data_IF_840834282820
#
_entry.id   IF_840834282820
#
_cell.length_a   1.000
_cell.length_b   1.000
_cell.length_c   1.000
_cell.angle_alpha   90.00
_cell.angle_beta   90.00
_cell.angle_gamma   90.00
#
_symmetry.space_group_name_H-M   'P 1'
#
loop_
_entity.id
_entity.type
_entity.pdbx_description
1 polymer ?
#
# COMPACT_ATOMS: atom_id res chain seq x y z
N UNK A 1 -4.90 16.80 -11.85
CA UNK A 1 -3.80 15.67 -11.82
C UNK A 1 -2.73 16.08 -12.18
N UNK A 2 -1.78 16.20 -11.99
CA UNK A 2 -0.49 16.31 -12.71
C UNK A 2 0.41 14.71 -12.80
N UNK A 3 -0.42 14.27 -14.10
CA UNK A 3 0.55 12.98 -14.68
C UNK A 3 1.47 13.20 -14.35
N UNK A 4 2.56 12.52 -13.58
CA UNK A 4 3.82 12.48 -13.95
C UNK A 4 4.16 11.08 -14.53
N UNK A 5 4.51 11.48 -16.03
CA UNK A 5 4.86 10.20 -16.73
C UNK A 5 6.77 10.24 -15.72
N UNK A 6 7.24 9.51 -15.77
CA UNK A 6 8.48 8.92 -15.49
C UNK A 6 8.44 8.22 -16.26
N UNK A 7 9.28 8.48 -17.25
CA UNK A 7 10.28 7.54 -18.22
C UNK A 7 11.34 6.75 -17.58
N UNK A 8 11.10 5.49 -16.76
CA UNK A 8 11.93 5.11 -15.89
C UNK A 8 10.90 3.61 -15.91
N UNK A 9 11.54 2.15 -16.27
CA UNK A 9 10.81 1.46 -15.79
C UNK A 9 10.01 0.93 -14.58
N UNK A 10 8.90 1.35 -14.92
CA UNK A 10 8.24 1.24 -13.36
C UNK A 10 8.29 0.40 -12.60
N UNK A 11 8.69 -0.92 -13.04
CA UNK A 11 9.13 -1.94 -12.17
C UNK A 11 9.35 -1.58 -10.85
N UNK A 12 10.32 -0.99 -11.08
CA UNK A 12 11.98 -0.48 -9.81
C UNK A 12 11.65 0.37 -8.91
N UNK A 13 10.25 0.78 -8.82
CA UNK A 13 9.91 1.85 -7.83
C UNK A 13 8.73 1.02 -7.32
N UNK A 14 8.33 0.43 -7.16
CA UNK A 14 7.00 0.01 -6.52
C UNK A 14 6.87 -0.90 -5.43
N UNK A 15 6.31 -0.18 -4.09
CA UNK A 15 6.34 -1.49 -3.26
C UNK A 15 4.47 -1.88 -3.14
N UNK A 16 4.52 -3.07 -3.59
CA UNK A 16 2.90 -3.17 -3.75
C UNK A 16 2.35 -4.45 -3.47
N UNK A 17 0.98 -4.98 -2.95
CA UNK A 17 0.28 -6.27 -3.01
C UNK A 17 -0.80 -6.34 -4.31
N UNK A 18 -0.87 -7.26 -4.53
CA UNK A 18 -1.20 -7.69 -5.93
C UNK A 18 -2.65 -8.68 -5.88
N UNK A 19 -3.63 -9.11 -6.19
CA UNK A 19 -4.69 -9.40 -6.16
C UNK A 19 -4.78 -10.07 -7.64
N UNK A 20 -4.41 -11.65 -8.22
CA UNK A 20 -4.44 -11.79 -9.23
C UNK A 20 -4.90 -13.34 -9.67
N UNK A 21 -5.91 -13.65 -10.14
CA UNK A 21 -6.59 -15.09 -9.81
C UNK A 21 -6.59 -15.94 -8.92
N UNK A 22 -7.14 -14.77 -8.03
CA UNK A 22 -7.62 -15.49 -6.28
C UNK A 22 -5.68 -16.00 -5.94
N UNK A 23 -4.46 -15.33 -6.27
CA UNK A 23 -3.90 -15.50 -5.65
C UNK A 23 -3.03 -13.96 -5.40
N UNK A 24 -2.80 -14.03 -3.74
CA UNK A 24 -1.99 -12.70 -3.38
C UNK A 24 -0.77 -12.91 -3.40
N UNK A 25 0.31 -11.60 -4.01
CA UNK A 25 1.40 -11.43 -3.82
C UNK A 25 2.14 -9.91 -3.51
N UNK A 26 3.27 -10.05 -2.93
CA UNK A 26 3.69 -8.86 -2.48
C UNK A 26 5.18 -8.91 -3.29
N UNK A 27 5.54 -7.47 -3.88
CA UNK A 27 6.44 -7.06 -4.82
C UNK A 27 7.00 -6.10 -4.50
N UNK A 28 8.32 -6.18 -4.32
CA UNK A 28 9.26 -4.93 -4.65
C UNK A 28 10.23 -4.50 -5.22
N UNK A 29 11.33 -3.59 -5.66
CA UNK A 29 12.25 -2.81 -6.38
C UNK A 29 13.00 -4.22 -6.74
N UNK A 30 13.50 -4.35 -5.63
CA UNK A 30 14.65 -5.55 -5.35
C UNK A 30 14.91 -6.66 -5.18
N UNK A 31 13.30 -7.06 -4.89
CA UNK A 31 12.99 -8.55 -4.15
C UNK A 31 12.23 -9.90 -4.64
N UNK A 32 12.53 -10.68 -4.37
CA UNK A 32 11.45 -11.98 -5.26
C UNK A 32 10.22 -11.35 -5.51
N UNK A 33 8.91 -11.57 -5.81
CA UNK A 33 7.94 -11.42 -5.57
C UNK A 33 7.43 -13.12 -4.36
N UNK A 34 6.36 -12.19 -3.26
CA UNK A 34 6.09 -13.68 -2.31
C UNK A 34 4.72 -13.40 -2.62
N UNK A 35 4.38 -14.75 -2.37
CA UNK A 35 3.28 -15.11 -1.80
C UNK A 35 2.77 -14.96 -0.72
N UNK A 36 1.31 -14.03 -0.53
CA UNK A 36 0.75 -14.04 0.38
C UNK A 36 -0.64 -14.92 0.88
N UNK A 37 -0.12 -15.62 1.99
CA UNK A 37 -1.38 -16.69 2.83
C UNK A 37 -2.62 -15.67 3.39
N UNK A 38 -3.19 -15.22 2.60
CA UNK A 38 -4.59 -14.35 2.89
C UNK A 38 -5.57 -15.47 2.99
N UNK A 39 -5.84 -15.62 4.03
CA UNK A 39 -7.74 -17.11 4.61
C UNK A 39 -8.81 -16.13 4.23
N UNK A 40 -9.29 -15.20 4.44
CA UNK A 40 -9.86 -14.32 4.15
C UNK A 40 -10.02 -12.71 2.68
N UNK A 41 -10.53 -13.09 1.96
CA UNK A 41 -10.45 -11.77 0.49
C UNK A 41 -10.78 -10.80 1.44
N UNK A 42 -10.19 -9.53 2.04
CA UNK A 42 -10.13 -8.32 2.28
C UNK A 42 -11.26 -7.44 1.85
N UNK A 43 -12.03 -6.77 2.48
CA UNK A 43 -13.04 -6.05 1.84
C UNK A 43 -12.58 -4.25 1.51
N UNK A 44 -11.69 -4.58 3.12
CA UNK A 44 -10.96 -2.76 2.81
C UNK A 44 -9.57 -3.47 2.86
N UNK A 45 -8.78 -2.76 2.58
CA UNK A 45 -6.95 -2.65 3.01
C UNK A 45 -6.79 -1.43 3.58
N UNK A 46 -6.20 -1.21 4.66
CA UNK A 46 -5.26 -0.32 5.37
C UNK A 46 -4.14 -0.51 4.81
N UNK A 47 -3.18 0.97 4.56
CA UNK A 47 -2.40 1.04 4.12
C UNK A 47 -1.00 1.99 5.36
N UNK A 48 -0.21 1.44 5.67
CA UNK A 48 0.60 2.21 6.91
C UNK A 48 1.83 2.43 6.36
N UNK A 49 2.32 4.08 6.45
CA UNK A 49 3.81 4.07 6.13
C UNK A 49 4.35 4.70 7.91
N UNK A 50 5.08 3.77 8.15
CA UNK A 50 6.35 4.84 8.67
C UNK A 50 7.32 5.03 7.76
N UNK A 51 7.44 5.80 7.96
CA UNK A 51 8.79 6.73 6.71
C UNK A 51 9.91 6.46 7.15
N UNK A 52 10.31 6.48 9.04
CA UNK A 52 11.42 7.07 9.25
C UNK A 52 11.72 5.62 10.05
N UNK A 53 10.54 4.72 10.66
CA UNK A 53 11.13 3.17 11.04
C UNK A 53 11.27 2.16 9.65
N UNK A 54 11.03 2.54 8.50
CA UNK A 54 11.82 1.97 7.78
C UNK A 54 10.04 1.48 7.09
N UNK A 55 9.50 0.54 7.45
CA UNK A 55 7.87 0.34 7.56
C UNK A 55 6.72 0.42 6.57
N UNK A 56 6.62 -0.22 5.90
CA UNK A 56 4.49 -0.03 5.22
C UNK A 56 4.62 -1.43 5.18
N UNK A 57 3.16 -1.13 5.93
CA UNK A 57 2.53 -2.25 6.38
C UNK A 57 0.95 -1.95 5.57
N UNK A 58 0.53 -3.35 5.26
CA UNK A 58 -0.80 -3.93 4.71
C UNK A 58 -1.63 -4.86 5.72
N UNK A 59 -2.92 -3.98 5.95
CA UNK A 59 -3.70 -4.44 7.15
C UNK A 59 -5.24 -5.03 6.81
N UNK A 60 -5.69 -5.82 6.91
CA UNK A 60 -7.43 -5.83 6.77
C UNK A 60 -7.91 -5.47 8.11
N UNK A 61 -8.43 -4.35 8.53
CA UNK A 61 -8.70 -3.88 9.76
C UNK A 61 -10.24 -4.16 10.07
N UNK A 62 -10.93 -4.78 9.22
CA UNK A 62 -12.48 -5.41 9.61
C UNK A 62 -12.20 -6.90 10.69
N UNK A 63 -10.84 -7.31 10.14
CA UNK A 63 -11.03 -8.85 10.79
C UNK A 63 -9.43 -8.66 11.58
N UNK A 64 -9.02 -7.50 11.32
CA UNK A 64 -7.40 -7.04 12.47
C UNK A 64 -7.02 -7.85 12.14
N UNK A 65 -6.34 -8.39 10.92
CA UNK A 65 -5.59 -9.61 10.46
C UNK A 65 -4.46 -8.68 9.34
N UNK A 66 -3.07 -9.14 9.86
CA UNK A 66 -2.12 -8.47 8.67
C UNK A 66 -1.97 -9.26 7.74
N UNK A 67 -1.53 -8.70 6.81
CA UNK A 67 -1.88 -8.93 5.34
C UNK A 67 0.26 -9.32 5.16
N UNK A 68 0.73 -7.77 4.85
CA UNK A 68 2.06 -7.99 4.65
C UNK A 68 2.84 -6.73 5.30
N UNK A 69 3.91 -6.86 5.45
CA UNK A 69 4.59 -5.28 5.65
C UNK A 69 6.39 -5.54 4.95
N UNK A 70 6.65 -5.09 4.09
CA UNK A 70 7.83 -3.76 3.86
C UNK A 70 8.92 -3.14 4.52
N UNK A 71 10.12 -3.82 4.67
CA UNK A 71 10.91 -3.08 5.70
C UNK A 71 12.42 -2.53 4.50
N UNK A 72 12.24 -0.92 4.38
CA UNK A 72 13.20 -0.60 3.71
C UNK A 72 13.86 0.77 3.95
N UNK A 73 14.87 1.40 3.75
CA UNK A 73 15.25 2.50 3.97
C UNK A 73 14.60 3.44 2.77
N UNK A 74 13.72 3.89 3.25
CA UNK A 74 12.87 5.11 2.22
C UNK A 74 13.70 6.24 2.03
N UNK A 75 14.51 6.76 0.87
CA UNK A 75 14.71 7.98 0.70
C UNK A 75 14.15 8.65 -0.58
N UNK A 76 13.28 8.45 -0.91
CA UNK A 76 12.53 9.34 -1.85
C UNK A 76 11.05 8.97 -1.25
N UNK A 77 10.55 10.65 -1.82
CA UNK A 77 8.88 10.90 -1.68
C UNK A 77 8.37 10.04 -2.25
N UNK A 78 6.99 8.99 -1.29
CA UNK A 78 6.58 7.99 -1.50
C UNK A 78 5.20 8.49 -1.84
N UNK A 79 4.42 7.54 -3.11
CA UNK A 79 3.14 8.18 -3.41
C UNK A 79 2.30 7.13 -3.21
N UNK A 80 1.05 7.09 -2.84
CA UNK A 80 -0.45 5.87 -3.41
C UNK A 80 -0.39 6.02 -4.92
N UNK A 81 -0.40 4.50 -5.02
CA UNK A 81 -0.53 3.46 -6.07
C UNK A 81 -1.47 2.65 -6.17
N UNK A 82 -2.31 2.82 -6.93
CA UNK A 82 -3.79 2.12 -7.41
C UNK A 82 -3.28 1.68 -9.11
N UNK A 83 -4.07 0.69 -8.83
CA UNK A 83 -4.15 0.11 -10.47
C UNK A 83 -5.05 -1.21 -10.16
N UNK A 84 -5.84 -0.99 -11.28
CA UNK A 84 -7.25 -1.96 -11.24
C UNK A 84 -7.64 -2.47 -12.89
N UNK A 85 -7.97 -3.10 -13.24
CA UNK A 85 -8.36 -4.11 -14.47
C UNK A 85 -9.80 -3.39 -14.76
N UNK A 86 -11.03 -2.65 -13.49
CA UNK A 86 -11.78 -2.03 -13.76
C UNK A 86 -11.91 -0.61 -13.29
N UNK A 87 -12.81 0.22 -13.47
CA UNK A 87 -13.02 1.22 -13.06
C UNK A 87 -13.03 2.15 -11.38
N UNK A 88 -11.81 2.70 -11.37
CA UNK A 88 -11.41 2.94 -9.81
C UNK A 88 -12.40 4.47 -9.30
N UNK A 89 -13.36 4.03 -8.82
CA UNK A 89 -13.72 5.76 -7.98
C UNK A 89 -12.86 5.86 -6.44
N UNK A 90 -12.24 6.79 -6.42
CA UNK A 90 -11.74 7.62 -5.60
C UNK A 90 -12.57 8.40 -4.94
N UNK A 91 -13.22 8.23 -3.68
CA UNK A 91 -14.04 8.91 -3.01
C UNK A 91 -13.45 9.68 -1.96
N UNK A 92 -13.48 11.03 -1.86
CA UNK A 92 -13.46 12.06 -0.66
C UNK A 92 -13.61 11.08 0.79
N UNK A 93 -12.55 11.03 1.67
CA UNK A 93 -12.96 10.82 2.99
C UNK A 93 -12.95 12.37 3.95
N UNK A 94 -14.27 12.26 4.46
CA UNK A 94 -13.97 13.72 5.54
C UNK A 94 -13.24 13.24 6.90
N UNK A 95 -12.23 13.91 6.60
CA UNK A 95 -11.10 13.98 7.58
C UNK A 95 -11.58 14.65 8.76
N UNK A 96 -11.32 14.31 9.78
CA UNK A 96 -11.70 14.95 11.15
C UNK A 96 -10.10 15.16 11.74
N UNK A 97 -9.83 16.14 11.87
CA UNK A 97 -8.83 16.33 13.22
C UNK A 97 -9.43 16.66 14.23
N UNK A 98 -8.70 15.82 15.44
CA UNK A 98 -9.19 16.52 16.69
C UNK A 98 -7.71 16.66 17.17
N UNK A 99 -7.38 18.01 17.90
CA UNK A 99 -6.07 18.39 18.32
C UNK A 99 -6.31 17.99 19.87
N UNK A 100 -5.44 17.42 20.56
CA UNK A 100 -5.41 16.93 21.99
C UNK A 100 -4.28 18.11 22.60
N UNK A 101 -4.60 19.29 23.00
CA UNK A 101 -3.59 20.26 23.77
C UNK A 101 -3.67 19.07 25.13
N UNK A 102 -2.03 19.65 25.08
CA UNK A 102 -0.78 19.13 26.00
C UNK A 102 -1.29 20.60 26.68
N UNK A 103 -1.59 20.83 28.21
CA UNK A 103 -1.63 21.40 29.25
C UNK A 103 -0.36 21.33 30.18
#
# INVERSE_FOLDING_TARGET
MVSAQRKRDIGSGLWRICDLFDEYTASSPSGPETRLSVQKKPRRVRVNLDYNGGKLSFSDPDSNTHIHTFTHTFTERMFPYFDTLSDLKVLPLKVCVNVEQQN
#
